data_IF_474073980053
#
_entry.id   IF_474073980053
#
_cell.length_a   1.000
_cell.length_b   1.000
_cell.length_c   1.000
_cell.angle_alpha   90.00
_cell.angle_beta   90.00
_cell.angle_gamma   90.00
#
_symmetry.space_group_name_H-M   'P 1'
#
loop_
_entity.id
_entity.type
_entity.pdbx_description
1 polymer ?
#
# COMPACT_ATOMS: atom_id res chain seq x y z
N UNK A 1 -28.52 13.48 -6.86
CA UNK A 1 -28.04 12.32 -7.64
C UNK A 1 -26.78 12.03 -6.61
N UNK A 2 -26.54 11.05 -5.73
CA UNK A 2 -24.79 10.99 -4.61
C UNK A 2 -24.47 9.82 -5.97
N UNK A 3 -23.92 10.14 -6.84
CA UNK A 3 -22.92 9.05 -7.13
C UNK A 3 -22.09 8.16 -6.25
N UNK A 4 -22.45 7.03 -6.25
CA UNK A 4 -22.08 6.12 -5.41
C UNK A 4 -20.55 5.68 -5.38
N UNK A 5 -19.86 6.22 -5.61
CA UNK A 5 -18.47 5.67 -5.36
C UNK A 5 -18.14 4.40 -4.89
N UNK A 6 -18.20 3.15 -5.90
CA UNK A 6 -18.19 2.08 -5.50
C UNK A 6 -16.82 1.52 -5.17
N UNK A 7 -16.55 1.81 -3.92
CA UNK A 7 -15.41 1.77 -3.60
C UNK A 7 -14.78 0.86 -3.72
N UNK A 8 -13.87 0.28 -4.42
CA UNK A 8 -13.15 -1.10 -5.18
C UNK A 8 -12.70 -1.89 -3.78
N UNK A 9 -12.77 -2.86 -3.48
CA UNK A 9 -12.79 -3.76 -2.54
C UNK A 9 -12.01 -5.19 -3.14
N UNK A 10 -11.09 -5.19 -2.71
CA UNK A 10 -10.30 -6.79 -3.12
C UNK A 10 -11.12 -7.89 -2.56
N UNK A 11 -11.06 -8.98 -3.70
CA UNK A 11 -10.87 -10.39 -3.66
C UNK A 11 -10.82 -11.58 -2.34
N UNK A 12 -10.43 -10.79 -1.26
CA UNK A 12 -9.36 -11.63 -0.25
C UNK A 12 -9.96 -11.23 0.89
N UNK A 13 -9.54 -12.34 1.57
CA UNK A 13 -9.32 -11.79 3.32
C UNK A 13 -8.40 -10.47 3.35
N UNK A 14 -8.47 -9.36 4.45
CA UNK A 14 -7.95 -8.33 4.56
C UNK A 14 -8.11 -7.38 3.18
N UNK A 15 -8.80 -7.83 1.86
CA UNK A 15 -8.93 -6.59 1.19
C UNK A 15 -9.61 -5.18 1.15
N UNK A 16 -10.56 -5.09 2.13
CA UNK A 16 -11.29 -3.93 2.67
C UNK A 16 -10.46 -3.14 3.72
N UNK A 17 -9.34 -3.49 4.39
CA UNK A 17 -8.23 -3.24 5.17
C UNK A 17 -7.34 -2.60 4.02
N UNK A 18 -6.91 -3.29 2.73
CA UNK A 18 -6.04 -2.70 1.94
C UNK A 18 -6.62 -1.55 1.22
N UNK A 19 -7.74 -1.29 0.93
CA UNK A 19 -8.61 -0.60 0.14
C UNK A 19 -8.87 0.32 1.10
N UNK A 20 -8.30 0.82 2.72
CA UNK A 20 -8.71 1.79 3.32
C UNK A 20 -7.12 1.94 3.56
N UNK A 21 -6.28 1.28 3.71
CA UNK A 21 -4.92 2.02 3.54
C UNK A 21 -4.62 2.21 1.99
N UNK A 22 -4.54 1.99 0.92
CA UNK A 22 -3.83 2.06 -0.18
C UNK A 22 -2.76 1.24 -0.87
N UNK A 23 -2.70 0.62 -1.65
CA UNK A 23 -1.61 -0.47 -1.78
C UNK A 23 0.02 0.32 -2.12
N UNK A 24 -0.22 1.20 -2.37
CA UNK A 24 1.15 1.91 -2.72
C UNK A 24 1.43 2.93 -1.24
N UNK A 25 0.84 3.30 -0.39
CA UNK A 25 0.82 3.57 1.09
C UNK A 25 1.54 2.32 2.16
N UNK A 26 0.65 1.51 1.61
CA UNK A 26 1.29 0.44 2.45
C UNK A 26 2.79 -0.16 2.29
N UNK A 27 3.15 0.34 0.46
CA UNK A 27 4.36 -0.49 0.40
C UNK A 27 5.35 0.85 1.31
N UNK A 28 5.62 2.11 0.66
CA UNK A 28 6.13 3.02 1.38
C UNK A 28 6.19 3.34 2.55
N UNK A 29 5.13 2.84 3.34
CA UNK A 29 5.75 2.42 5.01
C UNK A 29 6.25 1.30 5.10
N UNK A 30 6.06 0.45 4.91
CA UNK A 30 6.66 -1.21 4.75
C UNK A 30 8.05 -0.37 4.73
N UNK A 31 8.34 0.00 3.31
CA UNK A 31 9.69 0.04 3.33
C UNK A 31 10.76 1.11 3.57
N UNK A 32 9.94 2.13 4.02
CA UNK A 32 10.91 2.42 5.47
C UNK A 32 11.09 2.16 6.32
N UNK A 33 10.02 0.70 6.62
CA UNK A 33 10.34 0.23 7.80
C UNK A 33 11.47 -0.53 8.06
N UNK A 34 11.03 -1.47 6.73
CA UNK A 34 12.56 -2.47 6.69
C UNK A 34 13.52 -2.55 6.05
N UNK A 35 13.64 -2.00 4.86
CA UNK A 35 14.50 -1.57 3.93
C UNK A 35 15.55 -0.74 3.77
N UNK A 36 15.00 1.18 4.15
CA UNK A 36 15.28 2.22 3.89
C UNK A 36 14.69 2.77 5.07
N UNK A 37 15.53 3.54 5.98
CA UNK A 37 15.10 4.30 7.02
C UNK A 37 14.81 5.73 6.73
N UNK A 38 15.46 5.59 5.55
CA UNK A 38 15.41 7.30 4.66
C UNK A 38 14.19 7.71 3.79
N UNK A 39 13.38 6.45 3.17
CA UNK A 39 12.80 6.74 2.47
C UNK A 39 11.31 7.37 3.30
N UNK A 40 10.66 8.76 3.02
CA UNK A 40 9.66 9.39 3.88
C UNK A 40 8.39 9.74 2.71
N UNK A 41 7.95 9.01 1.65
CA UNK A 41 7.18 9.41 0.64
C UNK A 41 5.68 9.13 1.57
N UNK A 42 5.70 8.33 1.82
CA UNK A 42 4.81 8.12 3.22
C UNK A 42 3.79 9.19 4.15
N UNK A 43 5.01 9.86 4.57
CA UNK A 43 4.61 11.21 5.08
C UNK A 43 3.94 12.13 4.61
N UNK A 44 3.64 12.04 3.16
CA UNK A 44 3.23 13.56 2.46
C UNK A 44 1.74 13.08 2.50
N UNK A 45 0.80 12.16 3.07
CA UNK A 45 -0.40 12.43 3.20
C UNK A 45 -1.36 12.56 4.65
N UNK A 46 -2.03 13.50 4.61
CA UNK A 46 -2.31 13.68 5.56
C UNK A 46 -3.01 12.66 6.60
N UNK A 47 -3.55 11.83 6.15
CA UNK A 47 -3.91 9.95 6.52
C UNK A 47 -3.15 9.28 7.31
N UNK A 48 -1.90 9.42 7.48
CA UNK A 48 -0.90 8.32 7.45
C UNK A 48 -0.79 7.97 8.84
N UNK A 49 -1.33 8.41 10.04
CA UNK A 49 -1.46 7.96 11.19
C UNK A 49 -2.92 6.91 11.05
N UNK A 50 -3.80 7.08 10.28
CA UNK A 50 -4.66 6.12 10.44
C UNK A 50 -4.35 5.44 9.95
N UNK A 51 -4.12 5.08 8.54
CA UNK A 51 -3.63 4.22 7.80
C UNK A 51 -2.25 2.65 8.35
N UNK A 52 -1.22 3.51 9.02
CA UNK A 52 -0.56 2.86 10.31
C UNK A 52 -0.94 1.81 11.18
N UNK A 53 -2.14 2.62 11.83
CA UNK A 53 -3.06 1.88 12.73
C UNK A 53 -3.26 0.59 12.18
N UNK A 54 -4.30 0.80 11.10
CA UNK A 54 -4.70 -0.48 10.13
C UNK A 54 -3.49 -1.72 10.12
N UNK A 55 -2.83 -1.18 9.46
CA UNK A 55 -1.58 -2.00 9.19
C UNK A 55 -1.05 -2.53 10.31
N UNK A 56 -0.50 -1.82 11.26
CA UNK A 56 -0.41 -2.59 12.76
C UNK A 56 -1.39 -3.23 13.26
N UNK A 57 -2.17 -2.96 13.24
CA UNK A 57 -3.45 -3.69 13.58
C UNK A 57 -4.02 -5.70 12.65
N UNK A 58 -3.08 -5.35 11.90
CA UNK A 58 -3.58 -6.41 10.57
C UNK A 58 -2.35 -6.68 10.22
N UNK A 59 -1.37 -7.08 10.93
CA UNK A 59 -0.35 -7.44 10.51
C UNK A 59 -0.22 -9.49 9.63
N UNK A 60 -1.09 -9.84 10.54
CA UNK A 60 -1.10 -11.14 9.73
C UNK A 60 -1.44 -11.10 8.47
N UNK A 61 -2.12 -9.86 7.53
CA UNK A 61 -2.48 -9.97 6.30
C UNK A 61 -1.18 -9.62 5.63
N UNK A 62 -0.12 -8.72 6.12
CA UNK A 62 0.89 -8.02 5.02
C UNK A 62 1.16 -8.76 4.08
N UNK A 63 1.91 -10.13 4.28
CA UNK A 63 2.13 -11.68 3.39
C UNK A 63 0.71 -11.46 2.43
N UNK A 64 -0.24 -11.18 2.34
CA UNK A 64 -0.82 -11.53 1.36
C UNK A 64 -1.47 -10.32 0.41
N UNK A 65 -1.32 -8.76 1.63
CA UNK A 65 -1.26 -7.54 0.32
C UNK A 65 0.07 -7.49 -0.10
N UNK A 66 1.15 -7.73 0.15
CA UNK A 66 2.32 -7.40 -0.95
C UNK A 66 2.33 -8.55 -2.07
N UNK A 67 1.65 -9.78 -1.84
CA UNK A 67 1.92 -10.50 -2.64
C UNK A 67 0.83 -10.41 -3.72
N UNK A 68 -0.40 -9.71 -3.41
CA UNK A 68 -1.19 -9.05 -4.11
C UNK A 68 -0.71 -7.87 -4.83
N UNK A 69 0.04 -6.84 -4.48
CA UNK A 69 0.40 -5.94 -4.93
C UNK A 69 1.40 -5.94 -5.98
N UNK A 70 2.38 -7.32 -5.97
CA UNK A 70 3.62 -7.82 -6.85
C UNK A 70 2.68 -8.32 -8.17
N UNK A 71 1.60 -8.57 -7.85
CA UNK A 71 0.99 -9.21 -9.14
C UNK A 71 -0.18 -7.86 -10.18
N UNK A 72 0.00 -6.70 -9.41
CA UNK A 72 -0.85 -5.26 -9.92
C UNK A 72 -0.23 -5.22 -10.93
N UNK A 73 -0.88 -4.76 -11.91
CA UNK A 73 -0.51 -3.50 -13.35
C UNK A 73 0.46 -2.37 -12.89
N UNK A 74 1.61 -1.90 -12.61
CA UNK A 74 2.77 -0.63 -12.99
C UNK A 74 1.17 0.00 -12.69
N UNK A 75 0.32 0.57 -14.02
CA UNK A 75 -0.43 1.46 -14.69
C UNK A 75 -1.17 2.09 -13.09
N UNK A 76 -2.09 1.32 -12.77
CA UNK A 76 -2.61 1.18 -11.47
C UNK A 76 -1.98 1.70 -10.08
N UNK A 77 -0.71 1.31 -10.14
CA UNK A 77 -0.15 1.67 -8.95
C UNK A 77 0.50 3.42 -9.20
N UNK A 78 0.52 3.66 -10.21
CA UNK A 78 0.45 5.03 -10.96
C UNK A 78 -0.82 6.16 -10.10
N UNK A 79 -1.50 5.61 -9.93
CA UNK A 79 -2.41 6.50 -9.62
C UNK A 79 -2.77 7.35 -7.72
N UNK A 80 -0.87 7.41 -7.31
CA UNK A 80 -0.93 7.65 -5.77
C UNK A 80 -1.12 8.99 -6.12
N UNK A 81 -0.49 9.73 -4.64
CA UNK A 81 -0.40 10.99 -4.76
C UNK A 81 0.27 11.03 -3.84
N UNK A 82 1.50 9.86 -4.11
CA UNK A 82 3.10 10.15 -3.00
C UNK A 82 4.03 10.40 -4.01
N UNK A 83 3.90 10.73 -5.02
CA UNK A 83 4.99 10.91 -6.57
C UNK A 83 5.68 9.18 -6.49
N UNK A 84 4.98 8.07 -6.03
CA UNK A 84 6.02 6.94 -6.36
C UNK A 84 5.31 6.29 -7.72
N UNK A 85 6.25 5.87 -8.85
CA UNK A 85 6.10 5.39 -10.15
C UNK A 85 5.56 3.63 -9.92
N UNK A 86 5.06 3.00 -10.78
CA UNK A 86 4.35 1.58 -10.57
C UNK A 86 5.34 0.94 -10.34
N UNK A 87 6.73 0.77 -11.32
CA UNK A 87 7.66 -0.10 -11.08
C UNK A 87 8.57 0.07 -10.03
N UNK A 88 8.71 1.24 -9.50
CA UNK A 88 9.34 1.50 -8.22
C UNK A 88 8.91 1.14 -7.08
N UNK A 89 7.50 0.74 -7.19
CA UNK A 89 6.78 0.67 -6.21
C UNK A 89 6.40 -1.52 -5.98
N UNK A 90 6.73 -1.87 -7.22
CA UNK A 90 6.74 -3.31 -7.66
C UNK A 90 8.47 -3.83 -7.08
N UNK A 91 9.25 -3.21 -7.33
CA UNK A 91 10.55 -3.08 -6.65
C UNK A 91 11.08 -3.03 -5.16
N UNK A 92 10.15 -1.83 -5.03
CA UNK A 92 10.56 -2.21 -3.14
C UNK A 92 8.99 -3.24 -2.34
N UNK A 93 8.08 -3.58 -3.23
CA UNK A 93 7.33 -4.65 -2.75
C UNK A 93 8.23 -5.91 -2.72
N UNK A 94 9.33 -5.83 -3.82
CA UNK A 94 10.68 -7.46 -4.28
C UNK A 94 10.93 -7.36 -2.75
N UNK A 95 11.33 -6.40 -2.25
CA UNK A 95 12.44 -5.83 -1.31
C UNK A 95 11.91 -6.09 0.13
N UNK A 96 10.80 -5.40 -0.04
CA UNK A 96 10.17 -6.16 1.48
C UNK A 96 10.13 -7.45 1.25
N UNK A 97 9.60 -8.49 0.32
CA UNK A 97 9.34 -9.37 0.56
C UNK A 97 10.69 -10.51 0.81
N UNK A 98 11.76 -9.79 0.63
CA UNK A 98 13.22 -10.71 0.54
C UNK A 98 13.65 -10.55 2.34
N UNK A 99 12.85 -9.96 3.03
CA UNK A 99 13.15 -9.48 4.20
C UNK A 99 12.86 -10.71 5.58
#
# INVERSE_FOLDING_TARGET
>A
MVTKFHRHTFPFEGGEQLTTIGATFLVSYLYHRYIDSEHDNWTKIKTKESRISVIKRNERHHKTWLRHIENMKAANLNRNTLGLHGPEILEMTKAIKSV
#
